data_IF_608547449216
#
_entry.id   IF_608547449216
#
_cell.length_a   1.000
_cell.length_b   1.000
_cell.length_c   1.000
_cell.angle_alpha   90.00
_cell.angle_beta   90.00
_cell.angle_gamma   90.00
#
_symmetry.space_group_name_H-M   'P 1'
#
loop_
_entity.id
_entity.type
_entity.pdbx_description
1 polymer ?
#
# COMPACT_ATOMS: atom_id res chain seq x y z
N UNK A 1 -3.83 -19.82 5.17
CA UNK A 1 -2.83 -20.94 6.15
C UNK A 1 -2.28 -21.42 5.13
N UNK A 2 -2.83 -22.10 4.38
CA UNK A 2 -2.30 -23.52 3.10
C UNK A 2 -1.62 -22.69 1.99
N UNK A 3 -1.47 -21.71 1.59
CA UNK A 3 -1.07 -21.07 0.24
C UNK A 3 0.63 -20.50 1.14
N UNK A 4 1.53 -20.77 0.63
CA UNK A 4 3.34 -20.84 1.20
C UNK A 4 3.55 -19.23 0.22
N UNK A 5 2.95 -19.13 -0.67
CA UNK A 5 3.07 -17.50 -1.30
C UNK A 5 2.98 -16.34 -0.49
N UNK A 6 1.87 -16.60 1.16
CA UNK A 6 1.44 -15.68 1.58
C UNK A 6 2.51 -15.71 2.70
N UNK A 7 3.23 -14.23 2.78
CA UNK A 7 4.49 -13.96 3.86
C UNK A 7 3.94 -13.22 5.08
N UNK A 8 3.06 -12.27 4.97
CA UNK A 8 2.50 -11.66 6.43
C UNK A 8 1.31 -11.49 5.99
N UNK A 9 0.56 -11.90 6.76
CA UNK A 9 -0.68 -11.32 7.03
C UNK A 9 -1.22 -10.01 7.49
N UNK A 10 -2.78 -9.17 6.87
CA UNK A 10 -2.51 -7.53 7.24
C UNK A 10 -4.35 -7.95 7.77
N UNK A 11 -4.23 -6.72 9.23
CA UNK A 11 -5.90 -7.24 9.61
C UNK A 11 -6.56 -5.86 9.01
N UNK A 12 -6.30 -5.35 8.46
CA UNK A 12 -6.97 -3.92 7.17
C UNK A 12 -6.34 -3.24 7.36
N UNK A 13 -7.00 -2.06 6.65
CA UNK A 13 -6.73 -0.49 6.14
C UNK A 13 -7.63 0.54 6.69
N UNK A 14 -6.35 1.63 7.37
CA UNK A 14 -6.96 2.86 7.42
C UNK A 14 -7.74 2.66 8.69
N UNK A 15 -8.37 2.31 9.76
CA UNK A 15 -9.71 1.94 10.68
C UNK A 15 -9.18 2.06 12.15
N UNK A 16 -8.14 2.93 12.27
CA UNK A 16 -7.61 3.03 13.72
C UNK A 16 -7.27 2.05 13.94
N UNK A 17 -6.66 1.78 16.02
CA UNK A 17 -6.48 0.70 16.41
C UNK A 17 -7.26 0.88 17.38
N UNK A 18 -7.43 -0.50 18.21
CA UNK A 18 -8.70 -0.62 19.38
C UNK A 18 -8.58 -1.91 19.51
N UNK A 19 -9.08 -2.49 20.76
CA UNK A 19 -9.56 -4.02 21.30
C UNK A 19 -9.44 -4.91 20.20
N UNK A 20 -10.46 -4.96 19.26
CA UNK A 20 -10.55 -5.71 18.04
C UNK A 20 -9.60 -5.69 17.33
N UNK A 21 -8.57 -4.84 17.32
CA UNK A 21 -7.07 -5.33 16.65
C UNK A 21 -6.38 -6.00 17.09
N UNK A 22 -6.39 -5.49 18.34
CA UNK A 22 -5.17 -6.11 19.54
C UNK A 22 -6.06 -8.37 19.32
N UNK A 23 -7.17 -8.61 19.40
CA UNK A 23 -7.78 -10.11 20.31
C UNK A 23 -7.73 -10.58 18.31
N UNK A 24 -8.05 -10.12 17.11
CA UNK A 24 -7.81 -10.46 15.87
C UNK A 24 -6.19 -11.08 15.71
N UNK A 25 -5.30 -9.86 16.24
CA UNK A 25 -3.86 -10.10 16.32
C UNK A 25 -3.69 -11.20 17.04
N UNK A 26 -3.49 -11.40 18.24
CA UNK A 26 -3.64 -12.33 19.46
C UNK A 26 -4.27 -13.58 18.64
N UNK A 27 -5.05 -13.56 18.02
CA UNK A 27 -5.97 -14.56 17.23
C UNK A 27 -5.08 -15.43 16.24
N UNK A 28 -4.59 -14.61 15.14
CA UNK A 28 -4.00 -14.74 14.07
C UNK A 28 -2.22 -15.24 14.55
N UNK A 29 -1.66 -14.52 16.14
CA UNK A 29 -0.48 -15.38 16.52
C UNK A 29 -0.72 -16.96 17.07
N UNK A 30 -1.94 -17.06 17.54
CA UNK A 30 -2.34 -18.32 18.02
C UNK A 30 -2.14 -19.46 16.74
N UNK A 31 -3.13 -18.97 15.82
CA UNK A 31 -3.21 -19.64 14.56
C UNK A 31 -2.42 -20.05 13.79
N UNK A 32 -1.65 -19.15 13.18
CA UNK A 32 -0.46 -19.16 12.40
C UNK A 32 0.51 -18.42 12.82
N UNK A 33 1.40 -18.96 13.91
CA UNK A 33 2.70 -18.22 14.46
C UNK A 33 3.91 -18.44 13.40
N UNK A 34 3.77 -18.79 11.80
CA UNK A 34 4.41 -18.99 11.35
C UNK A 34 4.55 -17.65 10.09
N UNK A 35 3.56 -16.84 10.33
CA UNK A 35 3.68 -15.47 9.22
C UNK A 35 3.69 -14.17 10.20
N UNK A 36 4.30 -13.48 9.33
CA UNK A 36 4.40 -11.99 10.06
C UNK A 36 3.20 -11.03 10.38
N UNK A 37 2.71 -10.63 10.94
CA UNK A 37 1.16 -9.88 11.30
C UNK A 37 1.42 -8.24 11.01
N UNK A 38 0.98 -7.57 10.26
CA UNK A 38 0.93 -6.41 9.86
C UNK A 38 -0.25 -5.46 10.07
N UNK A 39 -0.57 -4.41 10.57
CA UNK A 39 -1.28 -3.53 10.33
C UNK A 39 -0.70 -1.92 10.61
N UNK A 40 -1.34 -1.44 9.30
CA UNK A 40 -0.98 0.04 9.10
C UNK A 40 -0.85 1.19 10.29
N UNK A 41 -2.57 1.14 10.44
CA UNK A 41 -3.00 1.53 11.79
C UNK A 41 -2.73 1.31 13.27
N UNK A 42 -1.89 0.40 13.38
CA UNK A 42 -1.60 0.53 14.79
C UNK A 42 -1.10 1.61 15.46
N UNK A 43 -0.42 2.87 14.32
CA UNK A 43 0.37 4.08 14.95
C UNK A 43 -0.78 4.68 15.30
N UNK A 44 -1.85 4.66 14.61
CA UNK A 44 -3.72 5.49 15.24
C UNK A 44 -3.68 5.26 16.10
N UNK A 45 -3.71 5.31 17.54
CA UNK A 45 -3.72 4.64 18.90
C UNK A 45 -4.94 5.84 19.34
N UNK A 46 -4.99 7.22 19.27
CA UNK A 46 -5.81 8.11 19.44
C UNK A 46 -5.19 8.51 20.71
N UNK A 47 -3.80 8.79 20.49
CA UNK A 47 -3.03 8.81 22.42
C UNK A 47 -3.06 8.05 23.32
N UNK A 48 -3.80 6.80 23.11
CA UNK A 48 -4.21 5.81 24.19
C UNK A 48 -2.36 5.10 23.93
N UNK A 49 -2.32 4.15 25.39
CA UNK A 49 -1.34 3.65 25.73
C UNK A 49 -1.93 2.22 25.11
N UNK A 50 -1.81 1.61 23.85
CA UNK A 50 -2.55 0.11 23.05
C UNK A 50 -1.22 -0.83 22.72
N UNK A 51 -1.77 -1.98 23.25
CA UNK A 51 -0.58 -3.33 23.11
C UNK A 51 -0.46 -3.35 21.58
N UNK A 52 0.25 -3.29 21.14
CA UNK A 52 1.20 -3.39 19.26
C UNK A 52 2.02 -4.83 19.58
N UNK A 53 1.90 -5.18 20.42
CA UNK A 53 3.39 -6.18 20.21
C UNK A 53 2.99 -7.40 19.43
N UNK A 54 1.91 -7.65 19.46
CA UNK A 54 1.40 -8.80 17.99
C UNK A 54 1.71 -8.06 16.46
N UNK A 55 1.92 -6.99 16.73
CA UNK A 55 1.90 -6.69 15.16
C UNK A 55 3.80 -6.32 14.69
N UNK A 56 3.54 -7.45 13.69
CA UNK A 56 5.67 -7.64 13.67
C UNK A 56 6.15 -6.21 13.37
N UNK A 57 5.94 -5.60 12.25
CA UNK A 57 6.01 -5.18 11.24
C UNK A 57 5.56 -3.49 11.69
N UNK A 58 6.20 -2.03 11.60
CA UNK A 58 5.85 -0.69 11.47
C UNK A 58 6.10 -0.45 10.80
N UNK A 59 4.72 -0.11 9.91
CA UNK A 59 3.85 0.36 8.67
C UNK A 59 3.86 1.78 8.52
N UNK A 60 3.90 2.77 7.28
CA UNK A 60 3.58 3.89 6.81
C UNK A 60 3.13 3.85 5.49
N UNK A 61 2.27 4.97 5.25
CA UNK A 61 2.03 5.40 4.16
C UNK A 61 2.40 6.61 3.67
N UNK A 62 2.69 6.67 2.21
CA UNK A 62 3.01 7.74 1.72
C UNK A 62 4.32 8.49 2.66
N UNK A 63 5.56 8.37 3.41
CA UNK A 63 6.11 8.89 4.24
C UNK A 63 7.33 9.98 3.50
N UNK A 64 7.87 10.89 3.46
CA UNK A 64 8.82 11.39 2.99
C UNK A 64 10.18 9.95 3.16
N UNK A 65 11.08 10.03 2.16
CA UNK A 65 11.95 9.28 1.65
C UNK A 65 13.13 9.77 2.76
N UNK A 66 13.23 10.83 3.22
CA UNK A 66 13.98 11.44 4.65
C UNK A 66 13.20 10.71 5.83
N UNK A 67 12.11 10.30 5.71
CA UNK A 67 11.90 9.47 6.98
C UNK A 67 12.18 8.22 7.06
N UNK A 68 12.16 7.70 5.92
CA UNK A 68 12.46 6.13 5.81
C UNK A 68 13.78 5.85 6.34
N UNK A 69 14.60 7.38 5.89
CA UNK A 69 15.83 7.00 6.46
C UNK A 69 16.38 7.26 7.47
N UNK A 70 15.56 8.01 8.45
CA UNK A 70 15.90 8.26 9.74
C UNK A 70 14.80 7.25 10.72
N UNK A 71 14.31 6.67 10.19
CA UNK A 71 13.50 5.19 10.90
C UNK A 71 14.58 4.31 10.28
N UNK A 72 15.41 4.27 9.58
CA UNK A 72 16.08 3.03 9.53
C UNK A 72 17.81 3.08 10.16
N UNK A 73 17.80 4.61 10.33
CA UNK A 73 19.07 5.02 11.03
C UNK A 73 18.97 4.86 12.66
N UNK A 74 17.69 5.10 13.51
CA UNK A 74 17.50 4.91 14.45
C UNK A 74 17.56 3.71 15.46
N UNK A 75 18.75 3.24 16.13
CA UNK A 75 19.20 1.87 16.88
C UNK A 75 18.21 1.84 17.51
N UNK A 76 17.05 2.60 18.18
CA UNK A 76 15.99 2.22 19.01
C UNK A 76 14.37 1.77 18.27
N UNK A 77 14.71 1.61 16.79
CA UNK A 77 13.45 0.54 16.62
C UNK A 77 13.79 -0.30 16.10
N UNK A 78 12.98 -0.80 16.89
CA UNK A 78 13.40 -2.65 16.93
C UNK A 78 12.00 -3.37 15.62
N UNK A 79 11.13 -2.88 15.00
CA UNK A 79 10.77 -3.45 14.21
C UNK A 79 10.85 -3.00 12.91
N UNK A 80 11.04 -4.28 11.93
CA UNK A 80 11.11 -3.49 10.40
C UNK A 80 10.26 -2.73 9.85
N UNK A 81 10.79 -1.62 9.02
CA UNK A 81 9.83 -0.84 8.29
C UNK A 81 9.26 -1.36 6.96
N UNK A 82 8.04 -1.21 6.68
CA UNK A 82 7.45 -1.60 5.61
C UNK A 82 6.24 -0.29 4.76
N UNK A 83 6.54 -0.27 3.77
CA UNK A 83 5.33 0.74 3.13
C UNK A 83 4.04 0.20 2.79
N UNK A 84 3.09 0.06 3.64
CA UNK A 84 1.81 -0.64 2.43
C UNK A 84 1.28 0.02 1.91
N UNK A 85 1.50 1.29 1.65
CA UNK A 85 1.30 2.14 0.16
C UNK A 85 2.30 3.04 0.12
N UNK A 86 3.29 3.52 -1.01
CA UNK A 86 4.00 4.51 -1.01
C UNK A 86 3.83 4.96 -2.79
N UNK A 87 4.53 6.31 -3.49
CA UNK A 87 4.87 6.12 -4.94
C UNK A 87 3.32 6.33 -5.62
N UNK A 88 2.50 6.77 -5.25
CA UNK A 88 1.02 6.84 -5.94
C UNK A 88 1.14 6.95 -7.28
N UNK A 89 0.35 6.48 -8.14
CA UNK A 89 0.92 6.43 -9.23
C UNK A 89 -0.67 7.42 -10.47
N UNK A 90 -1.15 7.97 -9.56
CA UNK A 90 -2.04 8.91 -9.94
C UNK A 90 -1.73 10.23 -10.53
N UNK A 91 -1.86 10.71 -11.71
CA UNK A 91 -1.79 11.74 -12.38
C UNK A 91 0.06 11.64 -12.89
N UNK A 92 0.80 12.25 -12.59
CA UNK A 92 1.86 12.56 -12.78
C UNK A 92 3.26 11.82 -12.18
N UNK A 93 2.51 10.90 -11.54
CA UNK A 93 3.24 9.38 -10.60
C UNK A 93 3.51 8.46 -11.42
N UNK A 94 3.70 7.40 -10.50
CA UNK A 94 3.95 7.76 -9.63
C UNK A 94 6.04 8.25 -9.74
N UNK A 95 6.29 8.68 -8.57
CA UNK A 95 7.61 9.78 -8.45
C UNK A 95 8.41 9.05 -7.03
N UNK A 96 9.55 9.25 -7.11
CA UNK A 96 10.81 9.13 -6.21
C UNK A 96 11.27 7.86 -5.93
N UNK A 97 10.86 6.89 -6.87
CA UNK A 97 11.11 5.05 -6.75
C UNK A 97 12.55 4.59 -6.65
N UNK A 98 13.39 5.15 -7.26
CA UNK A 98 15.02 5.47 -7.26
C UNK A 98 14.89 5.38 -5.83
N UNK A 99 14.83 6.98 -5.13
CA UNK A 99 15.10 6.89 -3.56
C UNK A 99 14.74 6.26 -2.99
N UNK A 100 13.40 6.04 -2.89
CA UNK A 100 13.29 4.64 -2.11
C UNK A 100 13.97 3.44 -1.82
N UNK A 101 14.08 3.14 -3.33
CA UNK A 101 14.86 1.74 -3.63
C UNK A 101 16.12 2.09 -3.03
N UNK A 102 16.84 3.37 -3.10
CA UNK A 102 18.68 2.87 -2.65
C UNK A 102 18.56 2.93 -1.28
N UNK A 103 17.16 3.05 -0.49
CA UNK A 103 16.84 3.03 0.83
C UNK A 103 16.77 1.28 1.27
N UNK A 104 15.80 1.04 0.49
CA UNK A 104 15.76 -0.44 0.55
C UNK A 104 16.89 -1.46 0.33
N UNK A 105 17.68 -0.76 -0.24
CA UNK A 105 18.73 -1.91 -0.85
C UNK A 105 20.72 -1.43 0.50
N UNK A 106 20.04 -0.72 0.95
CA UNK A 106 21.24 -0.12 2.03
C UNK A 106 20.56 -0.53 3.29
N UNK A 107 19.48 -0.63 3.66
CA UNK A 107 19.30 -0.98 4.91
C UNK A 107 18.89 -2.07 5.27
N UNK A 108 19.11 -3.31 5.72
CA UNK A 108 18.11 -4.48 5.98
C UNK A 108 17.15 -4.51 6.92
N UNK A 109 17.07 -3.14 7.36
CA UNK A 109 15.47 -3.18 8.42
C UNK A 109 14.37 -2.51 7.93
N UNK A 110 14.52 -2.23 6.08
CA UNK A 110 13.84 -1.55 5.46
C UNK A 110 13.06 -2.91 4.14
N UNK A 111 11.89 -3.25 4.70
CA UNK A 111 11.55 -4.54 4.08
C UNK A 111 11.18 -4.27 1.87
N UNK A 112 10.78 -3.20 1.70
CA UNK A 112 10.15 -2.74 0.82
C UNK A 112 8.88 -1.89 0.79
N UNK A 113 7.93 -1.93 -0.02
CA UNK A 113 6.74 -1.37 -0.22
C UNK A 113 6.05 -1.31 -1.23
N UNK A 114 4.93 -1.15 -1.42
CA UNK A 114 3.81 -1.68 -2.14
C UNK A 114 2.90 -0.41 -2.94
N UNK A 115 3.15 -0.38 -4.69
CA UNK A 115 2.68 0.80 -4.97
C UNK A 115 1.01 0.89 -4.92
N UNK A 116 0.79 2.06 -4.92
CA UNK A 116 -0.63 2.60 -5.22
C UNK A 116 -1.32 3.16 -6.18
N UNK A 117 -1.31 2.32 -7.18
CA UNK A 117 -1.56 1.08 -7.37
C UNK A 117 -1.77 0.10 -8.91
N UNK A 118 -2.04 -1.07 -8.33
CA UNK A 118 -1.69 -1.77 -10.01
C UNK A 118 -2.59 -1.59 -11.04
N UNK A 119 -4.14 -1.26 -11.05
CA UNK A 119 -4.47 -1.10 -12.28
C UNK A 119 -5.46 0.04 -11.93
N UNK A 120 -6.01 0.96 -13.07
CA UNK A 120 -6.68 2.02 -12.97
C UNK A 120 -8.31 1.01 -12.53
N UNK A 121 -8.78 1.80 -11.85
CA UNK A 121 -10.24 1.27 -11.72
C UNK A 121 -11.61 1.65 -12.98
N UNK A 122 -11.53 1.15 -13.63
CA UNK A 122 -12.75 1.61 -14.93
C UNK A 122 -13.17 0.43 -15.48
N UNK A 123 -14.57 0.68 -15.81
CA UNK A 123 -15.16 0.15 -16.66
C UNK A 123 -15.57 0.18 -18.14
N UNK A 124 -14.93 -0.94 -18.97
CA UNK A 124 -15.16 -0.60 -20.73
C UNK A 124 -16.52 -0.68 -21.13
N UNK A 125 -16.80 0.74 -21.54
CA UNK A 125 -18.49 1.05 -22.04
C UNK A 125 -18.50 0.90 -23.92
N UNK A 126 -16.91 0.06 -24.16
CA UNK A 126 -17.53 0.48 -25.89
C UNK A 126 -16.09 1.17 -26.71
N UNK A 127 -16.65 2.01 -27.90
CA UNK A 127 -15.51 2.64 -28.69
C UNK A 127 -16.59 3.89 -29.12
N UNK A 128 -16.19 4.65 -28.92
CA UNK A 128 -16.32 6.36 -29.81
C UNK A 128 -16.97 5.82 -31.67
N UNK A 129 -17.27 6.62 -32.02
CA UNK A 129 -17.47 6.20 -33.59
C UNK A 129 -16.23 6.20 -34.37
N UNK A 130 -14.97 7.20 -33.57
CA UNK A 130 -14.14 7.16 -33.87
C UNK A 130 -12.65 6.02 -33.46
N UNK A 131 -13.54 5.04 -33.22
CA UNK A 131 -12.78 3.99 -32.55
C UNK A 131 -12.33 3.83 -31.57
N UNK A 132 -12.04 5.10 -30.90
CA UNK A 132 -11.11 5.26 -29.32
C UNK A 132 -12.32 4.56 -28.58
N UNK A 133 -11.63 3.79 -27.26
CA UNK A 133 -12.28 3.25 -26.40
C UNK A 133 -12.56 4.37 -25.39
N UNK A 134 -13.75 3.96 -24.68
CA UNK A 134 -14.58 4.53 -23.61
C UNK A 134 -14.22 3.67 -22.45
N UNK A 135 -14.01 4.49 -21.11
CA UNK A 135 -14.11 3.86 -19.46
C UNK A 135 -14.92 4.89 -18.89
N UNK A 136 -15.78 4.27 -18.48
CA UNK A 136 -16.41 4.67 -16.96
C UNK A 136 -15.61 4.84 -15.86
N UNK A 137 -15.68 5.78 -14.90
CA UNK A 137 -15.76 5.91 -13.55
C UNK A 137 -16.22 6.48 -12.82
N UNK A 138 -15.70 6.87 -11.60
CA UNK A 138 -16.39 7.55 -10.47
C UNK A 138 -17.51 9.11 -11.05
N UNK A 139 -18.86 8.21 -10.96
CA UNK A 139 -19.96 9.77 -11.27
C UNK A 139 -20.80 9.42 -12.70
N UNK A 140 -19.34 8.97 -13.78
CA UNK A 140 -20.36 8.53 -15.16
C UNK A 140 -21.21 6.95 -15.12
N UNK A 141 -21.94 6.44 -14.23
CA UNK A 141 -22.93 6.07 -14.24
C UNK A 141 -23.95 6.56 -13.45
N UNK A 142 -24.26 7.45 -12.77
CA UNK A 142 -25.06 8.56 -12.15
C UNK A 142 -25.05 8.56 -10.59
N UNK A 143 -24.12 7.60 -10.03
CA UNK A 143 -24.19 7.53 -8.60
C UNK A 143 -23.64 9.22 -8.14
N UNK A 144 -24.49 9.43 -7.18
CA UNK A 144 -24.84 10.47 -6.40
C UNK A 144 -22.91 10.69 -5.39
N UNK A 145 -22.76 9.47 -4.88
CA UNK A 145 -21.30 9.04 -3.98
C UNK A 145 -20.09 8.76 -4.93
N UNK A 146 -19.56 9.29 -4.94
CA UNK A 146 -17.87 8.96 -5.92
C UNK A 146 -17.08 10.32 -5.33
N UNK A 147 -16.23 9.85 -5.77
CA UNK A 147 -14.24 10.42 -5.92
C UNK A 147 -14.11 11.16 -6.70
N UNK A 148 -14.67 11.01 -8.21
CA UNK A 148 -14.63 11.00 -9.66
C UNK A 148 -13.61 10.52 -9.54
N UNK A 149 -11.98 11.15 -10.54
CA UNK A 149 -10.80 10.08 -10.78
C UNK A 149 -9.80 9.14 -9.78
N UNK A 150 -10.44 9.76 -8.49
CA UNK A 150 -9.35 9.07 -7.55
C UNK A 150 -9.63 7.67 -7.17
N UNK A 151 -9.69 6.73 -8.68
CA UNK A 151 -10.00 5.41 -8.34
C UNK A 151 -9.05 5.40 -10.19
N UNK A 152 -7.97 6.29 -10.64
CA UNK A 152 -7.27 6.20 -11.93
C UNK A 152 -5.83 6.57 -11.70
N UNK A 153 -5.74 5.74 -10.91
CA UNK A 153 -4.23 5.90 -10.29
C UNK A 153 -3.25 4.14 -10.23
N UNK A 154 -3.77 3.60 -11.32
CA UNK A 154 -2.75 1.94 -11.29
C UNK A 154 -1.80 2.65 -12.28
N UNK A 155 -0.48 1.48 -12.32
CA UNK A 155 0.55 1.23 -13.01
C UNK A 155 0.16 1.08 -14.11
N UNK A 156 -1.13 0.56 -14.90
CA UNK A 156 -1.81 0.14 -15.76
C UNK A 156 -3.16 0.26 -15.90
N UNK A 157 -3.11 0.88 -17.51
CA UNK A 157 -4.75 0.72 -17.70
C UNK A 157 -5.42 0.13 -17.39
N UNK A 158 -6.96 -0.32 -17.55
CA UNK A 158 -8.06 -1.42 -17.35
C UNK A 158 -7.59 -2.14 -18.35
N UNK A 159 -7.10 -2.33 -19.48
CA UNK A 159 -6.81 -3.18 -20.20
C UNK A 159 -5.80 -3.87 -19.94
N UNK A 160 -4.56 -3.40 -19.03
CA UNK A 160 -3.39 -3.98 -18.77
C UNK A 160 -2.19 -3.43 -19.18
N UNK A 161 -2.64 -2.62 -20.51
CA UNK A 161 -1.57 -1.52 -20.90
C UNK A 161 -0.75 -0.91 -19.96
N UNK A 162 0.48 -1.10 -19.86
CA UNK A 162 1.24 0.02 -18.65
C UNK A 162 1.61 1.15 -19.49
N UNK A 163 0.78 1.90 -18.01
CA UNK A 163 1.45 3.44 -17.79
C UNK A 163 3.47 3.73 -18.08
N UNK A 164 2.83 5.19 -18.45
CA UNK A 164 4.33 5.10 -18.33
C UNK A 164 5.21 5.09 -17.07
N UNK A 165 4.93 5.39 -15.50
CA UNK A 165 5.03 5.30 -14.67
C UNK A 165 5.33 4.02 -14.57
N UNK A 166 5.10 2.66 -14.92
CA UNK A 166 5.19 1.73 -14.57
C UNK A 166 6.40 0.99 -15.76
N UNK A 167 6.89 1.99 -16.71
CA UNK A 167 8.32 2.11 -17.30
C UNK A 167 8.98 2.21 -16.87
N UNK A 168 9.12 3.20 -16.30
CA UNK A 168 10.25 3.88 -15.48
C UNK A 168 10.37 2.69 -14.12
N UNK A 169 9.43 2.93 -13.47
CA UNK A 169 9.39 1.60 -12.14
C UNK A 169 10.14 0.29 -11.93
N UNK A 170 10.09 -0.13 -14.07
CA UNK A 170 11.02 -1.20 -13.90
C UNK A 170 12.50 -1.20 -14.13
N UNK A 171 12.77 0.23 -14.09
CA UNK A 171 14.31 0.43 -14.58
C UNK A 171 14.65 0.60 -13.36
N UNK A 172 14.28 0.82 -12.26
CA UNK A 172 14.45 0.54 -10.64
C UNK A 172 14.28 -0.77 -10.00
#
# INVERSE_FOLDING_TARGET
>A
KNVPAILLWSLGNESGYGVGFIEAGQWVKENDPTRLLHYESSIHTGGKDMDVSCIDLYSRMYPPVAFCKEYCEDAVKEKPLILCEYIHAMGNGPGDAEDYQELIDKYDNFCGGFVWEWCDHAVYMGKTIAGKEIYYYGGDFGEKTHDGNFCMDGLVYPDRRPHTGLKEYKNV
#
